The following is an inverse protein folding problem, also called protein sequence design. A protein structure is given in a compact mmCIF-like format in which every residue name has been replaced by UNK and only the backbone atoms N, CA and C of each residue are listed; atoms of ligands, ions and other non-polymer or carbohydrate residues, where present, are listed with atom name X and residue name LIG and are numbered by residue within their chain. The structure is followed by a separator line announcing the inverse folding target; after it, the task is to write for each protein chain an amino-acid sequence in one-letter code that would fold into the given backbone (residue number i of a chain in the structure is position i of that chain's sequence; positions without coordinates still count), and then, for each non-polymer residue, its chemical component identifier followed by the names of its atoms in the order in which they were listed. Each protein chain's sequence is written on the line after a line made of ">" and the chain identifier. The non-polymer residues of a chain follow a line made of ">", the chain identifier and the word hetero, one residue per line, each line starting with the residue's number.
data_IF_811661725480
#
_entry.id   IF_811661725480
#
_cell.length_a   1.000
_cell.length_b   1.000
_cell.length_c   1.000
_cell.angle_alpha   90.00
_cell.angle_beta   90.00
_cell.angle_gamma   90.00
#
_symmetry.space_group_name_H-M   'P 1'
#
loop_
_entity.id
_entity.type
_entity.pdbx_description
1 polymer ?
#
# COMPACT_ATOMS: atom_id res chain seq x y z
N UNK A 1 12.70 24.46 2.41
CA UNK A 1 12.01 23.16 2.35
C UNK A 1 10.81 22.41 0.79
N UNK A 2 11.48 21.58 1.18
CA UNK A 2 10.53 20.88 -0.21
C UNK A 2 9.67 18.70 0.29
N UNK A 3 9.21 19.20 -0.70
CA UNK A 3 8.09 17.71 -0.59
C UNK A 3 8.28 16.27 -1.73
N UNK A 4 9.06 15.41 -0.77
CA UNK A 4 9.61 14.30 -1.63
C UNK A 4 8.31 13.24 -2.13
N UNK A 5 7.91 12.67 -3.65
CA UNK A 5 6.95 12.64 -3.45
C UNK A 5 7.21 11.26 -4.10
N UNK A 6 6.95 9.72 -3.57
CA UNK A 6 7.44 8.61 -4.32
C UNK A 6 6.28 7.68 -4.26
N UNK A 7 5.98 7.63 -5.63
CA UNK A 7 4.98 6.42 -6.48
C UNK A 7 5.65 5.13 -7.10
N UNK A 8 4.91 4.54 -6.15
CA UNK A 8 5.53 2.96 -6.42
C UNK A 8 3.81 2.29 -7.28
N UNK A 9 4.33 1.95 -8.09
CA UNK A 9 3.27 1.60 -9.53
C UNK A 9 3.06 0.18 -9.45
N UNK A 10 2.78 -0.93 -9.14
CA UNK A 10 2.42 -2.04 -9.32
C UNK A 10 1.90 -2.77 -10.44
N UNK A 11 1.61 -1.82 -11.24
CA UNK A 11 1.27 -2.19 -12.57
C UNK A 11 2.08 -1.94 -13.50
N UNK A 12 2.04 -3.41 -14.52
CA UNK A 12 3.14 -3.30 -15.54
C UNK A 12 2.83 -2.72 -16.39
N UNK A 13 2.09 -1.64 -16.46
CA UNK A 13 1.46 -0.98 -17.36
C UNK A 13 2.22 0.31 -18.45
N UNK A 14 2.68 0.43 -19.03
CA UNK A 14 3.75 1.60 -19.06
C UNK A 14 2.36 2.75 -19.52
N UNK A 15 3.42 3.71 -19.53
CA UNK A 15 2.29 5.38 -19.20
C UNK A 15 1.92 5.52 -20.68
N UNK A 16 2.04 4.79 -21.46
CA UNK A 16 1.46 5.29 -22.84
C UNK A 16 -0.22 4.36 -23.06
N UNK A 17 -0.05 2.97 -21.79
CA UNK A 17 -1.46 2.71 -21.72
C UNK A 17 -2.77 3.93 -21.83
N UNK A 18 -3.68 3.80 -22.33
CA UNK A 18 -4.92 4.29 -22.23
C UNK A 18 -5.48 4.34 -20.14
N UNK A 19 -5.42 2.81 -20.34
CA UNK A 19 -6.18 2.62 -18.92
C UNK A 19 -4.95 2.76 -17.58
N UNK A 20 -4.51 4.14 -17.21
CA UNK A 20 -3.58 4.04 -16.23
C UNK A 20 -3.95 3.47 -14.94
N UNK A 21 -3.22 3.40 -13.72
CA UNK A 21 -3.81 3.17 -11.97
C UNK A 21 -3.53 4.22 -11.72
N UNK A 22 -4.03 4.46 -10.05
CA UNK A 22 -4.16 5.58 -9.62
C UNK A 22 -2.89 6.50 -9.41
N UNK A 23 -1.73 5.34 -8.98
CA UNK A 23 -0.53 6.07 -8.89
C UNK A 23 -0.12 6.59 -10.20
N UNK A 24 -0.35 6.37 -10.80
CA UNK A 24 0.16 6.95 -12.09
C UNK A 24 -0.74 8.65 -12.05
N UNK A 25 -1.88 7.88 -12.35
CA UNK A 25 -2.76 9.54 -12.16
C UNK A 25 -2.43 10.60 -11.26
N UNK A 26 -1.93 10.02 -9.78
CA UNK A 26 -1.75 10.56 -8.57
C UNK A 26 -0.66 11.67 -8.58
N UNK A 27 0.43 10.39 -9.46
CA UNK A 27 1.80 11.61 -9.94
C UNK A 27 1.79 12.61 -11.56
N UNK A 28 0.46 12.66 -11.96
CA UNK A 28 0.70 13.45 -12.89
C UNK A 28 0.00 14.50 -12.57
N UNK A 29 -0.71 14.54 -11.19
CA UNK A 29 -1.79 15.51 -10.82
C UNK A 29 -0.92 16.09 -9.93
N UNK A 30 0.30 16.01 -9.54
CA UNK A 30 0.60 16.33 -8.58
C UNK A 30 1.38 18.14 -9.01
N UNK A 31 1.60 19.09 -8.13
CA UNK A 31 1.76 20.27 -8.53
C UNK A 31 3.35 20.20 -8.59
N UNK A 32 3.54 20.71 -9.50
CA UNK A 32 5.50 21.01 -9.13
C UNK A 32 5.77 21.65 -8.18
N UNK A 33 4.67 23.06 -8.07
CA UNK A 33 5.32 24.49 -6.87
C UNK A 33 3.84 24.14 -6.32
N UNK A 34 3.60 24.10 -5.14
CA UNK A 34 2.68 24.36 -4.38
C UNK A 34 2.02 25.64 -4.36
N UNK A 35 1.13 25.54 -3.89
CA UNK A 35 0.66 27.64 -3.57
C UNK A 35 1.58 28.33 -2.65
N UNK A 36 2.57 28.08 -2.19
CA UNK A 36 3.08 28.28 -0.53
C UNK A 36 4.41 28.58 -1.49
N UNK A 37 4.89 27.77 -2.51
CA UNK A 37 5.92 28.33 -3.35
C UNK A 37 6.88 27.02 -3.15
N UNK A 38 6.02 25.83 -1.90
CA UNK A 38 6.88 24.48 -1.97
C UNK A 38 7.19 24.15 -2.80
N UNK A 39 8.27 23.26 -3.15
CA UNK A 39 8.79 22.51 -4.44
C UNK A 39 7.99 20.85 -4.12
N UNK A 40 7.43 20.27 -4.89
CA UNK A 40 7.14 18.94 -4.65
C UNK A 40 7.43 17.97 -6.31
N UNK A 41 8.61 17.57 -5.04
CA UNK A 41 9.58 16.65 -6.50
C UNK A 41 8.64 15.09 -6.76
N UNK A 42 8.57 14.75 -7.93
CA UNK A 42 7.96 13.18 -7.54
C UNK A 42 9.24 12.51 -8.65
N UNK A 43 8.53 11.52 -7.97
CA UNK A 43 9.87 10.24 -8.42
C UNK A 43 8.77 9.17 -8.90
N UNK A 44 8.40 8.48 -9.63
CA UNK A 44 8.30 7.48 -10.21
C UNK A 44 8.73 6.14 -10.46
N UNK A 45 8.32 4.81 -9.87
CA UNK A 45 8.76 3.99 -9.72
C UNK A 45 7.97 3.01 -10.30
N UNK A 46 8.72 2.22 -11.70
CA UNK A 46 7.85 1.21 -12.63
C UNK A 46 8.15 0.23 -12.26
N UNK A 47 7.11 -0.32 -11.84
CA UNK A 47 6.82 -2.16 -11.57
C UNK A 47 8.17 -2.57 -12.34
N UNK A 48 9.11 -3.30 -12.28
CA UNK A 48 10.39 -4.20 -12.83
C UNK A 48 9.51 -5.37 -13.35
N UNK A 49 8.82 -4.82 -15.08
CA UNK A 49 8.95 -5.98 -16.58
C UNK A 49 8.38 -5.39 -17.64
N UNK A 50 8.67 -4.44 -18.22
CA UNK A 50 8.24 -3.85 -19.44
C UNK A 50 8.37 -5.06 -20.54
N UNK A 51 7.50 -6.34 -20.11
CA UNK A 51 7.00 -7.08 -21.28
C UNK A 51 6.44 -8.62 -20.49
N UNK A 52 5.73 -9.43 -20.38
CA UNK A 52 4.84 -10.62 -20.21
C UNK A 52 4.32 -10.57 -18.97
N UNK A 53 2.48 -10.53 -19.88
CA UNK A 53 1.20 -11.03 -18.89
C UNK A 53 1.58 -11.08 -17.39
N UNK A 54 0.96 -10.10 -16.47
CA UNK A 54 1.06 -10.16 -15.18
C UNK A 54 1.08 -11.68 -14.29
N UNK A 55 0.97 -12.77 -15.76
CA UNK A 55 1.23 -14.39 -14.68
C UNK A 55 2.18 -14.45 -15.03
N UNK A 56 2.81 -14.56 -15.87
CA UNK A 56 4.17 -15.41 -16.21
C UNK A 56 5.37 -15.00 -15.79
N UNK A 57 5.19 -14.16 -14.89
CA UNK A 57 6.38 -13.57 -14.19
C UNK A 57 5.85 -13.69 -12.60
N UNK A 58 4.75 -14.09 -12.03
CA UNK A 58 4.41 -13.99 -10.94
C UNK A 58 4.78 -15.74 -10.70
N UNK A 59 5.64 -16.37 -11.91
CA UNK A 59 5.11 -17.82 -11.43
C UNK A 59 6.85 -18.37 -11.59
N UNK A 60 8.11 -17.22 -12.08
CA UNK A 60 9.24 -17.33 -13.01
C UNK A 60 10.14 -16.78 -11.84
N UNK A 61 9.84 -16.61 -10.42
CA UNK A 61 11.49 -16.25 -9.61
C UNK A 61 11.95 -14.61 -9.62
N UNK A 62 11.49 -13.84 -10.94
CA UNK A 62 12.13 -12.45 -11.35
C UNK A 62 11.21 -11.67 -10.46
N UNK A 63 10.26 -11.84 -9.81
CA UNK A 63 9.39 -11.13 -8.30
C UNK A 63 10.27 -10.30 -7.78
N UNK A 64 11.22 -11.09 -7.00
CA UNK A 64 12.00 -10.71 -5.74
C UNK A 64 13.05 -9.71 -5.88
N UNK A 65 13.76 -10.46 -6.95
CA UNK A 65 15.08 -9.55 -7.57
C UNK A 65 14.45 -8.06 -7.97
N UNK A 66 13.46 -7.66 -8.73
CA UNK A 66 12.73 -6.71 -9.05
C UNK A 66 12.06 -5.77 -8.65
N UNK A 67 11.56 -6.31 -7.29
CA UNK A 67 11.19 -5.53 -5.93
C UNK A 67 12.44 -4.99 -4.89
N UNK A 68 13.27 -5.03 -5.35
CA UNK A 68 14.92 -4.79 -4.43
C UNK A 68 14.94 -3.74 -5.01
N UNK A 69 14.88 -4.04 -6.19
CA UNK A 69 15.60 -2.82 -6.86
C UNK A 69 14.99 -1.58 -7.09
N UNK A 70 13.57 -1.80 -7.30
CA UNK A 70 12.55 -0.66 -7.39
C UNK A 70 12.77 0.13 -6.00
N UNK A 71 13.03 -0.41 -4.42
CA UNK A 71 12.87 -0.40 -3.32
C UNK A 71 14.08 0.43 -3.32
N UNK A 72 15.53 -0.21 -3.01
CA UNK A 72 16.86 0.57 -3.54
C UNK A 72 17.09 1.82 -4.33
N UNK A 73 16.16 1.77 -5.62
CA UNK A 73 15.84 2.86 -6.23
C UNK A 73 15.36 4.19 -5.20
N UNK A 74 14.19 3.66 -5.28
CA UNK A 74 13.16 5.03 -4.58
C UNK A 74 14.14 5.61 -3.14
N UNK A 75 14.52 4.25 -2.69
CA UNK A 75 16.01 4.95 -1.17
C UNK A 75 16.62 6.02 -1.84
N UNK A 76 17.20 5.42 -3.04
CA UNK A 76 18.30 6.32 -3.24
C UNK A 76 18.23 7.57 -3.76
N UNK A 77 16.84 7.85 -4.67
CA UNK A 77 16.29 9.40 -4.76
C UNK A 77 15.85 9.64 -3.59
N UNK A 78 15.33 9.23 -2.52
CA UNK A 78 15.35 10.24 -1.15
C UNK A 78 16.87 10.78 -0.42
N UNK A 79 17.74 9.34 -0.67
CA UNK A 79 19.02 9.93 0.38
C UNK A 79 19.71 11.27 -1.24
N UNK A 80 19.18 10.98 -1.74
CA UNK A 80 20.29 11.93 -2.66
C UNK A 80 19.51 13.05 -2.97
N UNK A 81 17.99 13.27 -2.30
CA UNK A 81 17.49 14.80 -2.67
C UNK A 81 17.06 14.82 -1.42
N UNK A 82 17.18 14.39 0.09
CA UNK A 82 16.59 14.85 1.18
C UNK A 82 17.33 15.72 1.68
N UNK A 83 16.74 16.62 2.45
CA UNK A 83 17.22 18.17 3.02
C UNK A 83 16.61 17.91 4.59
N UNK A 84 17.01 18.07 5.63
CA UNK A 84 16.80 18.75 6.94
C UNK A 84 15.18 18.98 6.84
N UNK A 85 14.13 18.78 7.04
CA UNK A 85 12.95 19.87 7.05
C UNK A 85 11.93 19.62 6.17
N UNK A 86 12.58 18.43 4.87
CA UNK A 86 11.82 18.01 4.03
C UNK A 86 10.40 16.86 4.26
N UNK A 87 9.80 17.20 3.29
CA UNK A 87 8.39 16.00 3.84
C UNK A 87 8.49 14.81 2.44
N UNK A 88 7.96 13.51 3.43
CA UNK A 88 8.11 12.51 2.26
C UNK A 88 6.72 11.69 2.15
N UNK A 89 6.46 11.71 1.07
CA UNK A 89 5.03 11.04 0.82
C UNK A 89 5.04 10.05 -0.27
N UNK A 90 4.55 8.74 0.27
CA UNK A 90 4.27 7.68 -0.14
C UNK A 90 3.31 7.13 -1.13
N UNK A 91 3.34 6.70 -2.24
CA UNK A 91 2.08 6.30 -2.72
C UNK A 91 2.20 4.52 -3.52
N UNK A 92 1.45 4.27 -3.25
CA UNK A 92 1.93 2.47 -3.63
C UNK A 92 0.57 1.87 -4.06
N UNK A 93 0.74 0.79 -4.77
CA UNK A 93 -0.86 0.47 -5.23
C UNK A 93 -0.37 -1.14 -5.41
N UNK A 94 -1.18 -2.27 -5.54
CA UNK A 94 -0.85 -3.75 -5.26
C UNK A 94 0.66 -4.43 -4.88
N UNK A 95 1.25 -4.61 -5.79
CA UNK A 95 2.82 -4.76 -5.21
C UNK A 95 3.90 -3.37 -5.24
N UNK A 96 3.48 -2.46 -5.74
CA UNK A 96 3.95 -1.14 -5.70
C UNK A 96 3.68 -0.68 -3.85
N UNK A 97 2.24 -1.04 -3.90
CA UNK A 97 2.33 -0.63 -2.45
C UNK A 97 3.01 -1.60 -1.06
N UNK A 98 3.49 -2.61 -1.46
CA UNK A 98 4.43 -3.47 -0.86
C UNK A 98 5.80 -2.50 -0.81
N UNK A 99 6.30 -2.32 -1.87
CA UNK A 99 7.29 -1.23 -2.10
C UNK A 99 7.39 -0.20 -1.66
N UNK A 100 6.24 0.37 -1.28
CA UNK A 100 5.58 1.44 -0.60
C UNK A 100 6.13 1.55 0.81
N UNK A 101 5.60 0.70 1.28
CA UNK A 101 5.62 -0.27 2.71
C UNK A 101 7.01 -0.43 3.16
N UNK A 102 7.84 -1.44 2.41
CA UNK A 102 9.21 -2.01 2.80
C UNK A 102 9.72 -0.49 3.02
N UNK A 103 9.99 0.39 1.94
CA UNK A 103 10.55 1.52 1.69
C UNK A 103 10.37 2.24 3.00
N UNK A 104 9.14 2.68 3.72
CA UNK A 104 8.97 3.70 4.53
C UNK A 104 9.52 2.82 6.63
N UNK A 105 9.47 1.37 5.63
CA UNK A 105 10.14 0.84 6.80
C UNK A 105 11.62 0.70 6.85
N UNK A 106 11.96 0.61 5.54
CA UNK A 106 13.54 0.32 5.82
C UNK A 106 14.33 2.18 6.02
N UNK A 107 13.07 2.88 6.08
CA UNK A 107 13.80 4.50 5.87
C UNK A 107 13.66 4.34 7.89
N UNK A 108 12.67 4.08 8.43
CA UNK A 108 12.42 3.55 9.74
C UNK A 108 13.37 2.93 10.55
N UNK A 109 14.03 1.90 9.96
CA UNK A 109 14.44 1.37 10.88
C UNK A 109 15.73 1.69 10.40
N UNK A 110 16.69 1.39 9.48
CA UNK A 110 17.81 1.51 9.35
C UNK A 110 18.23 3.14 9.00
N UNK A 111 17.51 4.08 8.64
CA UNK A 111 17.57 5.33 8.64
C UNK A 111 18.21 5.68 7.41
N UNK A 112 17.82 7.50 6.82
CA UNK A 112 17.92 7.59 5.53
C UNK A 112 19.42 8.02 5.32
N UNK A 113 20.58 7.62 4.17
CA UNK A 113 21.55 7.91 4.23
C UNK A 113 21.71 9.05 3.63
N UNK A 114 22.72 9.90 4.42
CA UNK A 114 23.39 11.33 3.95
C UNK A 114 23.65 11.35 2.34
N UNK A 115 23.85 12.23 1.74
CA UNK A 115 24.23 12.29 0.38
C UNK A 115 25.51 11.86 0.39
N UNK A 116 26.07 12.42 1.26
CA UNK A 116 27.56 13.05 1.69
C UNK A 116 28.57 11.46 1.66
N UNK A 117 27.27 10.45 2.27
CA UNK A 117 27.40 9.31 2.69
C UNK A 117 27.89 8.28 1.53
N UNK A 118 26.80 8.79 0.24
CA UNK A 118 27.12 7.69 -0.20
C UNK A 118 28.08 8.31 -1.45
N UNK A 119 28.41 9.76 -1.41
CA UNK A 119 29.87 10.35 -2.14
C UNK A 119 30.67 9.79 -1.44
N UNK A 120 31.04 10.06 -0.43
CA UNK A 120 32.16 9.63 0.65
C UNK A 120 32.39 8.09 0.52
N UNK A 121 31.90 7.52 0.46
CA UNK A 121 32.05 6.17 1.00
C UNK A 121 33.65 5.71 0.37
N UNK A 122 34.52 6.20 1.44
CA UNK A 122 36.13 5.70 1.38
C UNK A 122 36.33 3.98 1.45
N UNK A 123 35.67 3.61 0.24
CA UNK A 123 36.06 1.56 0.20
C UNK A 123 35.01 1.33 -0.36
N UNK A 124 35.22 0.15 -1.41
CA UNK A 124 34.96 -0.82 -2.05
C UNK A 124 33.18 -1.22 -1.71
N UNK A 125 32.99 -0.54 -0.33
CA UNK A 125 31.50 -1.02 0.18
C UNK A 125 30.51 -0.15 -0.65
N UNK A 126 29.56 -0.56 -0.66
CA UNK A 126 28.41 0.01 -2.13
C UNK A 126 27.13 0.13 -0.51
N UNK A 127 27.42 1.19 -0.19
CA UNK A 127 26.25 1.64 1.29
C UNK A 127 24.78 1.57 0.63
N UNK A 128 24.20 1.56 -0.44
CA UNK A 128 23.10 1.55 -0.95
C UNK A 128 22.92 -0.45 -0.74
N UNK A 129 23.49 -1.29 -1.31
CA UNK A 129 23.82 -2.48 -0.98
C UNK A 129 23.65 -2.69 0.56
N UNK A 130 24.39 -2.15 1.12
CA UNK A 130 24.99 -2.35 2.58
C UNK A 130 23.45 -2.25 3.44
N UNK A 131 22.53 -1.02 3.10
CA UNK A 131 21.96 -0.49 3.45
C UNK A 131 20.62 -1.56 3.35
N UNK A 132 20.22 -2.17 2.20
CA UNK A 132 19.01 -3.32 2.17
C UNK A 132 19.60 -4.28 2.47
N UNK A 133 20.72 -4.78 2.78
CA UNK A 133 21.02 -5.90 3.44
C UNK A 133 21.01 -5.83 4.84
N UNK A 134 21.29 -4.81 5.59
CA UNK A 134 21.03 -4.14 6.85
C UNK A 134 19.71 -4.82 7.47
N UNK A 135 18.85 -3.78 6.54
CA UNK A 135 17.51 -3.76 6.64
C UNK A 135 16.93 -5.34 6.31
N UNK A 136 17.69 -6.43 6.06
CA UNK A 136 16.76 -7.55 5.69
C UNK A 136 17.01 -8.22 6.84
N UNK A 137 18.47 -8.36 6.93
CA UNK A 137 18.90 -8.82 8.40
C UNK A 137 18.45 -8.67 9.39
N UNK A 138 18.23 -7.40 10.07
CA UNK A 138 17.44 -7.27 10.51
C UNK A 138 15.96 -7.52 10.81
N UNK A 139 15.44 -7.82 9.66
CA UNK A 139 14.13 -8.00 9.65
C UNK A 139 14.03 -9.58 9.64
N UNK A 140 14.89 -10.46 9.54
CA UNK A 140 14.95 -11.63 9.56
C UNK A 140 15.21 -12.33 11.07
N UNK A 141 16.28 -11.57 11.77
CA UNK A 141 16.91 -11.94 12.80
C UNK A 141 15.25 -11.23 14.21
N UNK A 142 14.60 -10.49 13.45
CA UNK A 142 13.91 -9.64 14.28
C UNK A 142 12.21 -10.72 14.30
N UNK A 143 11.94 -11.99 14.56
CA UNK A 143 10.58 -12.16 14.57
C UNK A 143 10.53 -12.49 16.38
N UNK A 144 11.32 -11.10 16.89
CA UNK A 144 10.62 -11.27 18.21
C UNK A 144 11.38 -11.37 19.28
N UNK A 145 13.39 -10.84 18.88
CA UNK A 145 14.54 -9.85 19.53
C UNK A 145 15.59 -10.16 18.74
N UNK A 146 15.98 -9.52 18.33
CA UNK A 146 16.96 -9.02 17.72
C UNK A 146 18.28 -9.05 18.54
N UNK A 147 19.17 -10.68 18.02
CA UNK A 147 20.67 -10.60 18.88
C UNK A 147 21.29 -9.47 18.91
N UNK A 148 22.19 -9.29 19.96
CA UNK A 148 23.13 -8.07 20.14
C UNK A 148 24.17 -7.98 18.72
N UNK A 149 24.12 -8.92 17.55
CA UNK A 149 24.88 -8.55 17.31
C UNK A 149 24.26 -7.42 15.80
N UNK A 150 22.86 -7.86 15.20
CA UNK A 150 22.50 -7.23 14.25
C UNK A 150 21.81 -5.79 15.04
N UNK A 151 21.94 -5.71 16.06
CA UNK A 151 21.21 -4.29 16.65
C UNK A 151 22.77 -3.23 16.30
N UNK A 152 24.12 -3.65 16.87
CA UNK A 152 25.02 -3.43 16.47
C UNK A 152 25.55 -3.55 15.19
N UNK A 153 25.27 -3.93 14.55
CA UNK A 153 25.49 -3.79 12.87
C UNK A 153 24.51 -2.22 12.41
N UNK A 154 23.32 -2.75 12.63
CA UNK A 154 22.66 -1.38 12.97
C UNK A 154 22.93 -0.25 13.30
N UNK A 155 23.12 -0.04 14.70
CA UNK A 155 23.92 1.24 15.13
C UNK A 155 24.39 1.70 14.25
N UNK A 156 25.94 0.49 14.12
CA UNK A 156 27.29 1.43 13.53
C UNK A 156 26.65 1.90 11.92
N UNK A 157 25.61 0.88 11.40
CA UNK A 157 25.23 1.55 10.29
C UNK A 157 24.87 2.82 10.10
N UNK A 158 23.90 3.06 11.34
CA UNK A 158 23.13 4.54 10.99
C UNK A 158 23.77 5.49 11.49
N UNK A 159 25.15 5.20 11.87
CA UNK A 159 26.09 6.58 11.93
C UNK A 159 26.59 7.71 10.14
N UNK A 160 25.59 6.69 9.08
CA UNK A 160 26.01 7.30 7.75
C UNK A 160 24.26 7.57 7.34
N UNK A 161 23.53 8.03 8.71
CA UNK A 161 22.54 8.42 7.77
C UNK A 161 21.73 10.17 8.61
N UNK A 162 20.94 10.87 8.37
CA UNK A 162 20.76 11.80 8.43
C UNK A 162 19.78 11.26 10.15
N UNK A 163 20.52 12.40 11.40
CA UNK A 163 19.74 12.09 12.90
C UNK A 163 20.18 11.68 13.37
N UNK A 164 21.90 10.43 12.70
CA UNK A 164 22.12 9.99 13.65
C UNK A 164 22.95 10.47 14.90
N UNK A 165 22.82 11.65 15.34
CA UNK A 165 23.50 12.47 16.31
C UNK A 165 22.26 12.41 17.43
N UNK A 166 21.15 12.73 16.93
CA UNK A 166 19.79 12.93 17.55
C UNK A 166 18.81 12.47 16.97
N UNK A 167 18.31 11.41 17.47
CA UNK A 167 16.78 10.49 17.01
C UNK A 167 16.11 11.48 16.50
N UNK A 168 15.28 12.70 17.48
CA UNK A 168 14.45 13.67 17.15
C UNK A 168 14.51 13.94 15.70
N UNK A 169 15.62 13.54 14.97
CA UNK A 169 15.81 14.70 13.74
C UNK A 169 15.75 13.69 13.06
N UNK A 170 15.43 12.78 12.81
CA UNK A 170 15.59 11.43 11.59
C UNK A 170 14.37 11.84 11.03
N UNK A 171 14.23 11.55 9.56
CA UNK A 171 13.53 11.59 8.75
C UNK A 171 12.43 11.28 9.07
N UNK A 172 11.46 11.77 8.62
CA UNK A 172 9.70 10.95 9.19
C UNK A 172 9.41 10.53 7.75
N UNK A 173 8.48 9.48 7.83
CA UNK A 173 7.05 9.97 6.47
C UNK A 173 5.77 10.74 6.99
N UNK A 174 6.17 11.80 6.32
CA UNK A 174 4.66 12.50 6.44
C UNK A 174 3.25 11.90 6.08
N UNK A 175 3.54 11.04 5.06
CA UNK A 175 2.32 10.17 4.27
C UNK A 175 2.22 8.85 3.42
N UNK A 176 1.93 7.78 3.89
CA UNK A 176 1.82 7.01 2.96
C UNK A 176 0.44 6.41 3.04
N UNK A 177 -0.16 6.62 1.31
CA UNK A 177 -0.93 6.03 0.99
C UNK A 177 -0.80 4.80 0.12
N UNK A 178 -1.82 3.62 0.56
CA UNK A 178 -2.13 2.46 -0.56
C UNK A 178 -2.71 2.01 -0.52
N UNK A 179 -3.02 1.59 -2.13
CA UNK A 179 -4.48 1.31 -2.99
C UNK A 179 -3.97 -0.33 -2.57
N UNK A 180 -4.99 -1.20 -1.86
CA UNK A 180 -4.53 -2.75 -1.92
C UNK A 180 -3.76 -3.65 -2.34
N UNK A 181 -2.91 -3.31 -0.94
CA UNK A 181 -1.73 -4.55 -0.69
C UNK A 181 -1.77 -5.62 -0.77
N UNK A 182 -0.87 -6.38 -2.05
CA UNK A 182 -1.27 -8.00 -2.10
C UNK A 182 0.57 -8.48 -1.51
N UNK A 183 0.72 -9.36 -0.56
CA UNK A 183 2.06 -9.78 -0.25
C UNK A 183 2.51 -10.56 -1.27
N UNK A 184 3.92 -11.03 -1.75
CA UNK A 184 4.84 -11.51 -2.59
C UNK A 184 4.26 -13.24 -2.37
N UNK A 185 3.57 -13.64 -1.18
CA UNK A 185 3.39 -14.74 -1.02
C UNK A 185 1.96 -15.58 -1.52
N UNK A 186 1.81 -15.14 -2.72
CA UNK A 186 0.78 -15.69 -3.81
C UNK A 186 1.57 -16.21 -4.86
N UNK A 187 2.61 -16.23 -4.56
CA UNK A 187 3.52 -16.48 -6.20
C UNK A 187 3.85 -18.39 -5.47
N UNK A 188 3.22 -18.99 -6.35
CA UNK A 188 4.16 -20.76 -6.02
C UNK A 188 5.19 -20.90 -5.38
N UNK A 189 5.98 -21.11 -4.70
CA UNK A 189 7.02 -21.13 -4.94
C UNK A 189 7.82 -20.56 -4.28
N UNK A 190 7.27 -19.26 -3.43
CA UNK A 190 8.00 -18.42 -2.58
C UNK A 190 7.40 -18.62 -1.22
N UNK A 191 8.37 -18.46 -0.53
CA UNK A 191 8.27 -19.20 1.26
C UNK A 191 8.09 -17.81 1.82
N UNK A 192 7.52 -17.21 2.58
CA UNK A 192 7.03 -16.38 3.83
C UNK A 192 8.56 -15.80 4.33
N UNK A 193 9.41 -16.80 3.93
CA UNK A 193 10.57 -17.08 5.30
C UNK A 193 11.69 -16.08 3.89
N UNK A 194 11.50 -16.17 2.52
CA UNK A 194 11.95 -15.29 1.60
C UNK A 194 11.69 -13.88 1.11
N UNK A 195 10.67 -13.71 2.06
CA UNK A 195 10.08 -12.10 1.66
C UNK A 195 8.56 -11.52 2.90
N UNK A 196 8.91 -12.61 4.03
CA UNK A 196 8.28 -12.31 4.88
C UNK A 196 8.86 -10.62 5.91
N UNK A 197 9.09 -9.84 4.22
CA UNK A 197 9.60 -8.65 5.03
C UNK A 197 8.43 -7.67 5.02
N UNK A 198 7.08 -8.28 5.42
CA UNK A 198 6.11 -6.98 5.58
C UNK A 198 5.75 -7.17 6.99
N UNK A 199 6.23 -6.26 7.68
CA UNK A 199 5.43 -6.20 9.25
C UNK A 199 4.47 -5.45 8.97
N UNK A 200 3.30 -6.37 8.82
CA UNK A 200 2.22 -5.17 9.06
C UNK A 200 1.70 -4.35 10.13
N UNK A 201 2.79 -4.52 10.74
CA UNK A 201 3.22 -2.85 11.78
C UNK A 201 4.09 -1.80 11.14
N UNK A 202 3.17 -0.48 11.39
CA UNK A 202 3.54 0.08 10.94
C UNK A 202 4.78 1.12 11.67
N UNK A 203 6.04 1.78 10.92
CA UNK A 203 7.02 2.12 11.78
C UNK A 203 6.35 2.91 12.57
N UNK A 204 7.10 3.46 13.41
CA UNK A 204 7.23 4.75 14.12
C UNK A 204 7.45 6.31 13.43
N UNK A 205 7.90 5.85 12.71
CA UNK A 205 8.48 7.03 11.83
C UNK A 205 7.51 7.77 10.53
N UNK A 206 6.25 6.84 10.50
CA UNK A 206 5.08 7.69 9.96
C UNK A 206 4.67 8.09 10.61
N UNK A 207 3.74 9.34 10.01
CA UNK A 207 2.75 10.32 11.00
C UNK A 207 1.17 9.65 10.55
N UNK A 208 1.45 10.06 9.27
CA UNK A 208 -0.29 9.02 8.47
C UNK A 208 0.01 8.42 7.72
N UNK A 209 -0.71 7.16 7.67
CA UNK A 209 -1.03 6.23 7.16
C UNK A 209 -2.73 5.76 6.53
N UNK A 210 -2.60 5.51 5.25
CA UNK A 210 -4.31 5.69 4.53
C UNK A 210 -4.06 4.48 3.61
N UNK A 211 -4.70 3.68 3.89
CA UNK A 211 -5.14 2.25 2.81
C UNK A 211 -6.51 1.94 2.60
N UNK A 212 -6.75 2.26 1.36
CA UNK A 212 -7.85 1.48 0.68
C UNK A 212 -7.77 0.38 0.03
N UNK A 213 -9.12 -0.46 0.54
CA UNK A 213 -9.17 -1.93 0.47
C UNK A 213 -10.51 -2.51 -0.68
N UNK A 214 -10.09 -3.31 -1.43
CA UNK A 214 -11.32 -3.75 -2.09
C UNK A 214 -11.70 -5.21 -0.95
N UNK A 215 -13.54 -4.61 -1.56
CA UNK A 215 -14.34 -5.59 -0.66
C UNK A 215 -14.73 -6.84 -1.20
N UNK A 216 -14.49 -6.68 -2.49
CA UNK A 216 -15.09 -7.69 -3.25
C UNK A 216 -13.99 -8.72 -4.27
N UNK A 217 -12.74 -8.19 -3.52
CA UNK A 217 -11.41 -8.87 -4.67
C UNK A 217 -11.60 -11.28 -3.60
N UNK A 218 -11.82 -11.64 -4.77
CA UNK A 218 -12.00 -12.76 -4.49
C UNK A 218 -10.89 -13.82 -4.71
N UNK A 219 -10.05 -12.85 -5.04
CA UNK A 219 -9.06 -14.36 -5.73
C UNK A 219 -7.87 -14.27 -3.90
N UNK A 220 -7.91 -15.65 -3.73
CA UNK A 220 -6.99 -15.93 -2.63
C UNK A 220 -5.60 -15.61 -2.63
N UNK A 221 -4.99 -15.63 -3.71
CA UNK A 221 -4.13 -14.92 -3.85
C UNK A 221 -3.59 -13.48 -3.99
N UNK A 222 -5.00 -12.80 -3.53
CA UNK A 222 -4.99 -11.58 -3.32
C UNK A 222 -5.33 -11.16 -1.94
N UNK A 223 -4.44 -11.86 -0.97
CA UNK A 223 -4.90 -11.33 0.27
C UNK A 223 -4.60 -10.55 0.54
N UNK A 224 -5.27 -9.16 1.50
CA UNK A 224 -5.10 -7.94 1.95
C UNK A 224 -4.16 -7.90 2.90
N UNK A 225 -2.94 -7.17 2.96
CA UNK A 225 -2.30 -7.10 3.91
C UNK A 225 -2.48 -5.69 4.92
N UNK A 226 -3.23 -6.39 6.02
CA UNK A 226 -3.78 -5.10 6.74
C UNK A 226 -2.82 -4.26 7.57
N UNK A 227 -2.86 -3.41 8.11
CA UNK A 227 -2.16 -2.90 9.02
C UNK A 227 -2.59 -2.92 10.34
N UNK A 228 -1.44 -3.43 11.70
CA UNK A 228 -2.29 -4.00 12.83
C UNK A 228 -1.74 -2.49 13.46
N UNK A 229 -2.05 -1.80 14.29
CA UNK A 229 -1.56 -1.03 15.30
C UNK A 229 -2.21 -1.46 16.60
N UNK A 230 -1.03 -1.31 17.55
CA UNK A 230 -1.41 -1.65 18.72
C UNK A 230 -2.33 -0.20 20.02
N UNK A 231 -2.52 0.90 19.27
CA UNK A 231 -3.70 1.80 19.41
C UNK A 231 -2.24 3.25 20.00
N UNK A 232 -1.04 2.90 20.44
CA UNK A 232 -0.80 3.62 21.42
C UNK A 232 0.47 3.93 20.70
N UNK A 233 0.70 4.51 19.49
CA UNK A 233 1.63 5.01 18.71
C UNK A 233 1.17 6.18 17.67
N UNK A 234 2.21 7.32 17.49
CA UNK A 234 1.68 8.66 17.23
C UNK A 234 1.06 8.23 15.76
N UNK A 235 1.08 7.10 15.68
CA UNK A 235 0.46 7.02 13.99
C UNK A 235 -0.55 7.39 13.80
N UNK A 236 -1.06 8.47 12.75
CA UNK A 236 -2.52 8.00 12.38
C UNK A 236 -2.89 7.52 11.35
N UNK A 237 -3.41 5.99 12.01
CA UNK A 237 -3.93 4.90 10.59
C UNK A 237 -5.31 4.67 10.29
N UNK A 238 -5.64 4.93 8.87
CA UNK A 238 -7.00 4.63 8.32
C UNK A 238 -6.81 3.62 7.19
N UNK A 239 -7.65 2.72 7.53
CA UNK A 239 -7.83 1.95 6.60
C UNK A 239 -9.45 1.61 5.98
N UNK A 240 -9.77 1.49 4.77
CA UNK A 240 -11.06 1.72 4.43
C UNK A 240 -11.46 0.83 3.34
N UNK A 241 -12.11 0.39 3.49
CA UNK A 241 -12.55 -0.57 1.97
C UNK A 241 -13.84 0.25 1.59
N UNK A 242 -13.07 -0.47 -0.23
CA UNK A 242 -14.24 -0.20 -0.81
C UNK A 242 -14.72 -0.96 -1.65
N UNK A 243 -16.07 -0.55 -2.86
CA UNK A 243 -16.65 -1.60 -3.22
C UNK A 243 -15.88 -1.49 -4.47
N UNK A 244 -15.80 -2.93 -5.65
CA UNK A 244 -15.13 -3.10 -6.34
C UNK A 244 -13.98 -4.71 -5.60
N UNK A 245 -13.30 -4.82 -7.28
CA UNK A 245 -11.97 -5.67 -6.71
C UNK A 245 -10.65 -4.96 -7.15
N UNK A 246 -9.67 -5.79 -7.26
CA UNK A 246 -8.58 -5.37 -6.73
C UNK A 246 -8.12 -3.99 -7.79
N UNK A 247 -8.43 -3.81 -8.75
CA UNK A 247 -7.86 -3.30 -9.69
C UNK A 247 -9.13 -1.90 -10.11
N UNK A 248 -10.35 -1.87 -9.24
CA UNK A 248 -11.73 -1.11 -9.12
C UNK A 248 -11.01 -0.39 -8.20
N UNK A 249 -10.16 -0.58 -7.22
CA UNK A 249 -9.38 0.35 -6.29
C UNK A 249 -7.86 0.94 -6.66
N UNK A 250 -7.08 -0.07 -7.28
CA UNK A 250 -6.09 0.43 -8.01
C UNK A 250 -5.86 1.29 -9.07
N UNK A 251 -7.06 1.29 -9.50
CA UNK A 251 -7.32 1.49 -11.40
C UNK A 251 -6.43 0.56 -12.11
N UNK A 252 -6.66 0.97 -13.50
CA UNK A 252 -6.23 0.22 -14.45
C UNK A 252 -6.95 -0.59 -15.75
N UNK A 253 -8.21 -0.44 -15.30
CA UNK A 253 -9.30 -0.96 -15.63
C UNK A 253 -9.62 0.13 -16.94
N UNK A 254 -10.48 -0.54 -17.79
CA UNK A 254 -11.07 0.61 -19.05
C UNK A 254 -12.38 1.11 -18.62
N UNK A 255 -12.75 0.61 -17.26
CA UNK A 255 -14.12 1.36 -16.98
C UNK A 255 -13.33 1.92 -15.49
N UNK A 256 -13.72 3.02 -14.64
CA UNK A 256 -12.62 3.44 -13.96
C UNK A 256 -13.31 4.19 -12.73
N UNK A 257 -14.88 3.92 -12.97
CA UNK A 257 -15.77 4.65 -12.08
C UNK A 257 -15.71 3.99 -10.73
N UNK A 258 -15.30 2.98 -10.38
CA UNK A 258 -15.11 2.76 -8.76
C UNK A 258 -13.82 3.05 -8.21
N UNK A 259 -13.14 3.21 -9.37
CA UNK A 259 -11.52 2.92 -8.88
C UNK A 259 -11.26 4.70 -8.48
N UNK A 260 -12.67 5.71 -8.60
CA UNK A 260 -12.36 6.89 -9.01
C UNK A 260 -12.79 7.25 -7.30
N UNK A 261 -13.64 6.49 -6.90
CA UNK A 261 -13.66 7.04 -5.14
C UNK A 261 -12.66 6.45 -4.22
N UNK A 262 -12.29 5.56 -4.61
CA UNK A 262 -11.14 5.37 -3.82
C UNK A 262 -9.91 6.36 -4.06
N UNK A 263 -9.54 6.71 -5.27
CA UNK A 263 -8.51 7.82 -5.68
C UNK A 263 -8.92 9.26 -5.56
N UNK A 264 -10.23 9.50 -5.23
CA UNK A 264 -10.84 11.16 -4.44
C UNK A 264 -10.42 10.78 -2.81
N UNK A 265 -10.68 9.51 -2.77
CA UNK A 265 -10.66 9.76 -1.19
C UNK A 265 -9.12 9.46 -0.50
N UNK A 266 -8.13 8.98 -1.37
CA UNK A 266 -6.61 9.03 -1.19
C UNK A 266 -5.92 10.34 -1.24
N UNK A 267 -6.40 10.93 -2.10
CA UNK A 267 -6.17 12.56 -3.21
C UNK A 267 -6.24 13.86 -1.85
N UNK A 268 -7.52 13.62 -1.18
CA UNK A 268 -7.91 14.59 -0.18
C UNK A 268 -7.36 14.32 1.09
N UNK A 269 -7.35 12.96 1.28
CA UNK A 269 -6.80 12.72 2.73
C UNK A 269 -5.11 13.11 2.09
N UNK A 270 -4.50 12.88 1.33
CA UNK A 270 -2.70 13.40 1.49
C UNK A 270 -2.85 14.70 1.32
N UNK A 271 -4.08 15.72 0.73
CA UNK A 271 -4.09 16.80 0.69
C UNK A 271 -4.21 17.53 2.17
N UNK A 272 -5.07 17.34 2.73
CA UNK A 272 -5.24 17.69 4.04
C UNK A 272 -4.25 17.64 5.01
N UNK A 273 -2.83 17.18 4.14
CA UNK A 273 -1.32 16.78 4.65
C UNK A 273 -0.49 17.46 4.16
N UNK A 274 -1.03 18.25 2.97
CA UNK A 274 -0.06 19.55 2.36
C UNK A 274 0.49 19.04 1.15
N UNK A 275 0.22 17.91 0.75
CA UNK A 275 0.00 17.62 -0.92
C UNK A 275 -1.07 18.31 -1.82
N UNK A 276 -0.14 19.24 -2.43
CA UNK A 276 -1.18 19.94 -3.93
C UNK A 276 -0.96 19.02 -4.87
N UNK A 277 -2.18 19.18 -5.10
CA UNK A 277 -2.41 18.59 -6.53
C UNK A 277 -3.09 19.75 -7.84
N UNK A 278 -2.75 19.41 -9.17
CA UNK A 278 -3.49 20.19 -10.04
C UNK A 278 -4.74 19.29 -10.69
N UNK A 279 -5.63 20.51 -10.07
CA UNK A 279 -7.17 19.58 -10.33
C UNK A 279 -7.54 19.16 -11.44
N UNK A 280 -6.81 20.18 -12.71
CA UNK A 280 -7.41 20.36 -13.57
C UNK A 280 -6.40 19.03 -14.86
N UNK A 281 -5.44 18.60 -13.98
CA UNK A 281 -4.78 17.11 -14.35
C UNK A 281 -5.45 16.08 -14.41
N UNK A 282 -6.60 15.92 -13.38
CA UNK A 282 -7.41 14.66 -12.76
C UNK A 282 -8.31 14.19 -13.95
N UNK A 283 -8.58 13.49 -13.85
CA UNK A 283 -9.76 12.49 -14.91
C UNK A 283 -10.60 13.74 -14.42
N UNK A 284 -11.93 13.73 -15.55
CA UNK A 284 -13.04 14.47 -15.29
C UNK A 284 -14.12 13.78 -14.51
N UNK A 285 -14.23 12.49 -14.39
CA UNK A 285 -14.61 11.95 -13.54
C UNK A 285 -14.86 12.05 -12.18
N UNK A 286 -13.74 12.67 -11.79
CA UNK A 286 -13.40 13.06 -10.23
C UNK A 286 -13.87 14.01 -10.20
N UNK A 287 -14.24 14.87 -10.93
CA UNK A 287 -14.98 15.69 -10.78
C UNK A 287 -17.00 15.99 -10.54
N UNK A 288 -17.13 14.58 -11.25
CA UNK A 288 -18.47 14.38 -11.02
C UNK A 288 -18.79 12.79 -10.15
N UNK A 289 -20.00 13.50 -9.22
CA UNK A 289 -19.78 12.06 -7.95
C UNK A 289 -20.82 11.24 -9.30
N UNK A 290 -19.75 9.40 -9.29
CA UNK A 290 -20.60 8.52 -9.69
C UNK A 290 -21.86 8.20 -9.36
N UNK A 291 -22.70 8.10 -9.91
CA UNK A 291 -24.46 7.47 -9.38
C UNK A 291 -23.72 6.13 -9.20
N UNK A 292 -23.77 5.59 -7.99
CA UNK A 292 -23.45 4.76 -7.19
C UNK A 292 -24.74 3.56 -7.37
N UNK A 293 -26.03 4.01 -7.57
CA UNK A 293 -26.96 3.62 -7.48
C UNK A 293 -27.80 3.08 -8.59
N UNK A 294 -26.75 4.33 -9.57
CA UNK A 294 -27.31 3.65 -11.12
C UNK A 294 -26.95 2.71 -11.36
N UNK A 295 -27.85 2.10 -12.57
CA UNK A 295 -27.74 0.82 -13.15
C UNK A 295 -26.01 0.53 -13.94
N UNK A 296 -25.14 1.62 -14.69
CA UNK A 296 -24.52 2.05 -15.16
C UNK A 296 -22.90 1.78 -14.71
N UNK A 297 -23.44 1.54 -13.06
CA UNK A 297 -22.34 1.65 -11.86
C UNK A 297 -22.13 0.02 -11.60
N UNK A 298 -20.70 0.00 -11.86
CA UNK A 298 -21.04 -2.15 -12.29
C UNK A 298 -19.48 -2.36 -11.86
N UNK A 299 -19.07 -2.92 -10.61
CA UNK A 299 -18.00 -3.31 -10.18
C UNK A 299 -17.06 -4.37 -11.08
N UNK A 300 -16.26 -4.42 -11.20
CA UNK A 300 -15.51 -5.57 -12.22
C UNK A 300 -15.83 -6.63 -11.27
N UNK A 301 -15.39 -8.23 -12.33
CA UNK A 301 -15.28 -9.67 -11.65
C UNK A 301 -14.14 -10.15 -12.14
N UNK A 302 -13.13 -10.29 -10.86
CA UNK A 302 -11.94 -10.39 -11.19
C UNK A 302 -11.86 -12.15 -11.42
N UNK A 303 -13.04 -13.08 -11.05
CA UNK A 303 -13.06 -14.14 -11.30
C UNK A 303 -13.04 -14.70 -12.25
N UNK A 304 -11.89 -15.01 -12.87
CA UNK A 304 -11.81 -15.79 -14.86
C UNK A 304 -11.48 -17.26 -14.47
N UNK A 305 -11.96 -17.67 -15.28
CA UNK A 305 -11.77 -19.34 -15.68
C UNK A 305 -10.56 -19.87 -14.74
N UNK A 306 -9.36 -19.17 -15.16
CA UNK A 306 -8.31 -19.77 -14.71
C UNK A 306 -8.41 -19.26 -13.32
N UNK A 307 -8.59 -18.11 -12.88
CA UNK A 307 -8.27 -17.97 -10.76
C UNK A 307 -9.30 -18.56 -10.72
N UNK A 308 -10.23 -19.22 -11.13
CA UNK A 308 -11.01 -20.32 -10.42
C UNK A 308 -10.62 -21.69 -9.93
N UNK A 309 -10.07 -21.90 -11.13
CA UNK A 309 -8.67 -23.29 -11.30
C UNK A 309 -7.99 -23.23 -10.07
N UNK A 310 -7.02 -21.90 -10.28
CA UNK A 310 -6.41 -21.84 -9.16
C UNK A 310 -6.81 -21.82 -7.71
N UNK A 311 -8.17 -20.91 -7.18
CA UNK A 311 -8.71 -20.80 -6.47
C UNK A 311 -8.86 -22.62 -5.56
N UNK A 312 -9.57 -23.18 -6.51
CA UNK A 312 -9.36 -24.58 -6.16
C UNK A 312 -8.43 -25.35 -5.54
N UNK A 313 -7.37 -25.09 -6.50
CA UNK A 313 -5.93 -26.02 -6.43
C UNK A 313 -5.51 -25.77 -5.07
N UNK A 314 -5.56 -24.05 -4.79
CA UNK A 314 -5.18 -23.80 -3.24
C UNK A 314 -6.13 -24.27 -2.11
N UNK A 315 -7.38 -24.44 -2.56
CA UNK A 315 -8.05 -24.51 -1.63
C UNK A 315 -7.84 -26.56 -1.21
N UNK A 316 -7.42 -26.92 -2.18
CA UNK A 316 -7.00 -28.22 -2.11
C UNK A 316 -5.59 -28.56 -1.51
N UNK A 317 -4.74 -27.45 -1.83
CA UNK A 317 -3.32 -28.08 -1.18
C UNK A 317 -2.89 -27.12 0.06
N UNK A 318 -3.69 -26.35 0.55
CA UNK A 318 -4.10 -26.03 2.02
C UNK A 318 -5.02 -25.80 2.29
N UNK A 319 -5.82 -26.36 2.48
CA UNK A 319 -7.23 -26.48 2.97
C UNK A 319 -7.08 -25.80 4.58
N UNK A 320 -5.83 -25.65 5.18
CA UNK A 320 -5.81 -25.39 6.44
C UNK A 320 -5.60 -23.70 6.84
N UNK A 321 -4.73 -23.11 5.72
CA UNK A 321 -4.40 -21.48 5.63
C UNK A 321 -5.14 -20.93 5.14
N UNK A 322 -6.58 -21.92 5.01
CA UNK A 322 -8.54 -20.78 4.67
C UNK A 322 -8.60 -20.99 6.60
N UNK A 323 -7.83 -21.82 7.22
CA UNK A 323 -8.63 -21.85 8.59
C UNK A 323 -7.28 -21.31 9.63
N UNK A 324 -7.07 -19.74 10.09
CA UNK A 324 -7.91 -19.50 11.34
C UNK A 324 -6.86 -19.58 12.34
N UNK A 325 -5.70 -18.73 12.11
CA UNK A 325 -4.47 -18.80 13.55
C UNK A 325 -4.15 -17.66 13.33
N UNK A 326 -4.46 -16.60 12.24
CA UNK A 326 -4.29 -14.91 12.50
C UNK A 326 -5.90 -14.26 11.74
N UNK A 327 -7.14 -14.60 12.60
CA UNK A 327 -8.06 -13.67 12.22
C UNK A 327 -8.77 -14.32 11.18
N UNK A 328 -9.24 -15.23 10.38
CA UNK A 328 -9.80 -15.81 9.59
C UNK A 328 -10.33 -14.10 8.68
N UNK A 329 -9.26 -14.26 7.71
CA UNK A 329 -9.27 -13.17 6.27
C UNK A 329 -9.86 -13.66 5.45
N UNK A 330 -10.37 -14.88 5.06
CA UNK A 330 -11.34 -15.23 4.29
C UNK A 330 -12.10 -16.65 4.40
N UNK A 331 -13.29 -16.59 4.45
CA UNK A 331 -14.00 -17.65 4.20
C UNK A 331 -14.63 -18.31 2.73
N UNK A 332 -13.52 -19.49 2.38
CA UNK A 332 -14.75 -20.18 0.93
C UNK A 332 -13.73 -19.63 0.22
N UNK A 333 -14.05 -17.99 -0.68
CA UNK A 333 -13.88 -16.45 -1.67
C UNK A 333 -13.91 -15.62 -1.31
N UNK A 334 -14.27 -15.24 0.55
CA UNK A 334 -14.97 -14.15 0.41
C UNK A 334 -14.06 -13.72 1.55
N UNK A 335 -13.74 -12.34 1.26
CA UNK A 335 -12.52 -11.63 2.31
C UNK A 335 -13.65 -11.21 3.54
N UNK A 336 -13.19 -11.70 4.93
CA UNK A 336 -13.52 -11.22 6.15
C UNK A 336 -12.68 -11.38 6.79
N UNK A 337 -12.80 -9.76 7.22
CA UNK A 337 -11.96 -9.35 8.37
C UNK A 337 -12.80 -9.20 9.88
N UNK A 338 -12.35 -10.29 10.95
CA UNK A 338 -12.88 -10.22 12.01
C UNK A 338 -12.67 -8.77 12.36
N UNK A 339 -13.62 -7.80 12.82
CA UNK A 339 -14.11 -6.97 13.68
C UNK A 339 -14.07 -6.87 15.63
N UNK A 340 -13.72 -8.24 15.88
CA UNK A 340 -14.18 -7.80 17.24
C UNK A 340 -13.18 -9.45 18.41
N UNK A 341 -11.53 -8.14 17.99
CA UNK A 341 -9.92 -9.14 18.99
C UNK A 341 -9.15 -8.95 17.90
N UNK A 342 -9.06 -7.73 16.81
CA UNK A 342 -8.01 -7.49 16.14
C UNK A 342 -7.38 -6.43 16.19
N UNK A 343 -6.22 -6.51 17.07
CA UNK A 343 -5.51 -5.24 17.38
C UNK A 343 -5.06 -4.73 16.28
N UNK A 344 -6.06 -4.87 14.80
CA UNK A 344 -5.70 -4.05 13.73
C UNK A 344 -6.83 -2.43 13.86
N UNK A 345 -6.28 -1.19 14.27
CA UNK A 345 -7.08 -0.20 14.27
C UNK A 345 -8.45 -0.42 13.73
N UNK A 346 -9.56 0.19 14.08
CA UNK A 346 -10.60 0.27 13.31
C UNK A 346 -10.93 0.25 12.21
N UNK A 347 -11.60 -0.59 11.43
CA UNK A 347 -12.07 -0.57 9.65
C UNK A 347 -12.84 0.15 9.77
N UNK A 348 -12.58 1.15 8.58
CA UNK A 348 -13.78 1.35 8.27
C UNK A 348 -14.25 1.10 6.34
N UNK A 349 -15.92 1.46 6.21
CA UNK A 349 -16.20 1.57 5.03
C UNK A 349 -16.55 2.72 4.10
N UNK A 350 -16.48 3.01 2.81
CA UNK A 350 -16.68 3.96 2.61
C UNK A 350 -18.18 4.18 2.09
N UNK A 351 -18.36 4.90 2.08
CA UNK A 351 -20.78 5.57 2.29
C UNK A 351 -20.73 4.60 1.36
N UNK A 352 -20.29 5.14 -0.44
CA UNK A 352 -20.55 4.30 -1.33
C UNK A 352 -20.94 2.48 -1.72
N UNK A 353 -20.38 2.21 -1.10
CA UNK A 353 -20.40 0.81 -0.66
C UNK A 353 -21.21 0.24 0.75
N UNK A 354 -20.79 0.81 1.29
CA UNK A 354 -22.18 0.72 2.80
C UNK A 354 -23.73 1.09 1.91
N UNK A 355 -24.16 1.97 1.16
CA UNK A 355 -25.21 2.30 0.88
C UNK A 355 -25.71 1.22 -0.02
N UNK A 356 -24.97 0.83 -1.02
CA UNK A 356 -25.26 0.05 -2.23
C UNK A 356 -25.64 -1.54 -1.70
N UNK A 357 -24.40 -1.72 0.03
CA UNK A 357 -25.05 -2.78 -0.07
C UNK A 357 -26.67 -2.86 0.64
N UNK A 358 -26.79 -1.84 1.31
CA UNK A 358 -28.05 -1.74 2.07
C UNK A 358 -29.01 -1.22 1.70
N UNK A 359 -28.57 -0.65 0.07
CA UNK A 359 -29.79 -0.54 -1.02
C UNK A 359 -30.35 -1.40 -2.04
N UNK A 360 -28.95 -2.24 -1.99
CA UNK A 360 -29.88 -3.37 -3.84
C UNK A 360 -29.52 -4.59 -2.77
N UNK A 361 -30.58 -5.45 -3.26
CA UNK A 361 -30.72 -6.60 -2.25
C UNK A 361 -29.84 -7.57 -2.85
N UNK A 362 -29.55 -7.64 -4.41
CA UNK A 362 -28.44 -8.33 -5.43
C UNK A 362 -26.89 -8.30 -4.57
N UNK A 363 -26.57 -6.74 -3.93
CA UNK A 363 -25.49 -6.47 -3.14
C UNK A 363 -25.47 -7.58 -1.89
N UNK A 364 -25.86 -7.34 -1.06
CA UNK A 364 -25.94 -8.62 -0.15
C UNK A 364 -25.68 -9.55 -0.19
N UNK A 365 -25.98 -10.19 -1.14
CA UNK A 365 -25.35 -11.78 -2.21
C UNK A 365 -23.97 -11.67 -2.39
N UNK A 366 -23.67 -10.40 -2.93
CA UNK A 366 -22.30 -10.38 -3.33
C UNK A 366 -21.15 -10.07 -2.73
N UNK A 367 -21.07 -9.25 -1.44
CA UNK A 367 -21.19 -8.71 -0.58
C UNK A 367 -20.86 -9.10 1.03
N UNK A 368 -20.54 -10.40 0.77
CA UNK A 368 -21.29 -11.04 2.33
C UNK A 368 -20.26 -10.98 3.49
N UNK A 369 -19.38 -9.85 3.02
CA UNK A 369 -18.56 -9.68 4.72
C UNK A 369 -18.76 -8.57 4.94
N UNK A 370 -19.53 -7.71 4.77
CA UNK A 370 -20.14 -6.41 5.18
C UNK A 370 -21.68 -7.00 6.21
N UNK A 371 -23.07 -8.00 5.99
CA UNK A 371 -23.31 -8.73 6.67
C UNK A 371 -22.48 -8.92 8.09
N UNK A 372 -21.44 -9.96 7.68
CA UNK A 372 -20.72 -10.00 8.75
C UNK A 372 -20.78 -8.96 10.21
N UNK A 373 -19.36 -7.51 9.38
CA UNK A 373 -19.35 -6.95 10.15
C UNK A 373 -20.97 -6.17 11.11
N UNK A 374 -22.20 -5.96 10.12
CA UNK A 374 -23.46 -6.20 11.22
C UNK A 374 -23.43 -7.06 11.92
N UNK A 375 -23.02 -8.10 12.03
CA UNK A 375 -23.74 -9.34 12.59
C UNK A 375 -22.75 -8.71 13.81
N UNK A 376 -21.54 -8.61 13.46
CA UNK A 376 -20.72 -8.57 14.96
C UNK A 376 -20.31 -7.20 15.47
N UNK A 377 -20.57 -5.79 14.57
CA UNK A 377 -20.40 -4.70 15.51
C UNK A 377 -21.85 -4.04 15.89
N UNK A 378 -23.15 -4.60 15.11
CA UNK A 378 -24.00 -4.07 14.75
C UNK A 378 -24.57 -3.35 14.16
N UNK A 379 -25.76 -2.64 13.18
CA UNK A 379 -25.94 -1.56 12.28
C UNK A 379 -25.64 0.05 12.64
N UNK A 380 -25.56 -0.07 14.07
CA UNK A 380 -25.06 1.79 14.71
C UNK A 380 -24.20 1.87 14.77
N UNK A 381 -23.31 0.61 14.82
CA UNK A 381 -21.43 1.17 15.35
C UNK A 381 -21.27 1.08 13.79
N UNK A 382 -21.11 0.15 13.09
CA UNK A 382 -21.26 -0.13 12.02
C UNK A 382 -21.40 1.42 10.63
N UNK A 383 -22.61 2.35 10.89
CA UNK A 383 -22.89 3.39 10.50
C UNK A 383 -22.08 4.61 11.00
N UNK A 384 -21.59 4.37 12.76
CA UNK A 384 -20.16 5.42 12.95
C UNK A 384 -18.60 4.84 12.26
N UNK A 385 -18.60 3.71 11.28
CA UNK A 385 -17.50 3.60 10.43
C UNK A 385 -17.58 3.92 9.19
N UNK A 386 -18.90 4.09 8.95
CA UNK A 386 -18.38 4.71 7.25
C UNK A 386 -18.06 6.06 7.01
N UNK A 387 -17.23 6.26 5.91
CA UNK A 387 -16.62 7.49 5.63
C UNK A 387 -16.98 8.18 4.39
N UNK A 388 -17.24 9.18 4.62
CA UNK A 388 -17.76 9.78 3.13
C UNK A 388 -16.70 10.06 2.05
N UNK A 389 -16.86 10.26 1.28
CA UNK A 389 -15.97 10.28 0.03
C UNK A 389 -16.45 11.64 -0.48
N UNK A 390 -15.10 12.43 -0.24
CA UNK A 390 -15.45 13.86 -1.00
C UNK A 390 -15.59 13.88 -2.18
N UNK A 391 -16.03 15.10 -3.21
CA UNK A 391 -15.81 15.53 -4.07
C UNK A 391 -14.49 16.04 -4.62
N UNK A 392 -13.48 16.38 -5.45
CA UNK A 392 -12.43 16.96 -5.01
C UNK A 392 -12.80 18.11 -6.28
#
# INVERSE_FOLDING_TARGET
>A
MKRLIICCDGTWKTAQDPHISNIEKIARAIRTRAGDGTMQLVHYCNGVGTGATWFDRVIGGAFGRGLDLTLIDAYRFLALNYEPGDEIFVFGFSRGAYTARSLTDMVGTVGLLTADALACSRGRVNLLDAALTTYRDYRRTNASNPGSAARDALSEFRRHTYGSARADTRPRIKFIGVFDTVGALGVPGVTRQNYGFLNVELSDSVDVARQALAIDERRLTFDPCVWTTDGEGPTDVRQVWFEGVHSDIGGGLERGEPSTLSLTWMVSEASQHGLEIERARMPEVLTARPDVLGEEYLPNNSMSWAYQVVNLMKLIVDPFRVDSRVAKRHKRQVRVLEVTDDAASPMFIAEPAYRRWAELSERNKRAKNISWWVDQLGPEELEKRVVKIPTL
#
